data_IF_816091820862
#
_entry.id   IF_816091820862
#
_cell.length_a   1.000
_cell.length_b   1.000
_cell.length_c   1.000
_cell.angle_alpha   90.00
_cell.angle_beta   90.00
_cell.angle_gamma   90.00
#
_symmetry.space_group_name_H-M   'P 1'
#
loop_
_entity.id
_entity.type
_entity.pdbx_description
1 polymer ?
#
# COMPACT_ATOMS: atom_id res chain seq x y z
N UNK A 1 2.75 3.63 -5.77
CA UNK A 1 3.90 3.11 -6.41
C UNK A 1 5.07 2.86 -5.36
N UNK A 2 5.57 4.22 -5.24
CA UNK A 2 7.38 4.05 -3.84
C UNK A 2 6.61 3.53 -2.69
N UNK A 3 5.37 3.68 -2.18
CA UNK A 3 5.13 2.91 -0.92
C UNK A 3 5.23 1.59 -0.63
N UNK A 4 4.36 1.16 -1.56
CA UNK A 4 4.67 -0.49 -1.89
C UNK A 4 6.10 -0.88 -1.84
N UNK A 5 7.04 -0.55 -2.88
CA UNK A 5 8.47 -0.43 -2.94
C UNK A 5 9.10 -0.61 -1.51
N UNK A 6 8.27 0.60 -0.94
CA UNK A 6 9.13 1.07 1.02
C UNK A 6 8.65 -0.45 1.95
N UNK A 7 7.38 -0.68 2.06
CA UNK A 7 7.21 -2.39 2.07
C UNK A 7 7.80 -3.54 1.99
N UNK A 8 8.14 -3.06 0.65
CA UNK A 8 9.07 -4.84 0.17
C UNK A 8 10.37 -4.73 0.65
N UNK A 9 10.68 -3.34 0.80
CA UNK A 9 12.20 -2.97 1.53
C UNK A 9 12.44 -3.45 2.71
N UNK A 10 11.12 -3.12 3.69
CA UNK A 10 10.99 -3.47 4.85
C UNK A 10 10.80 -4.84 5.64
N UNK A 11 10.16 -5.18 4.72
CA UNK A 11 9.68 -6.68 4.89
C UNK A 11 9.81 -8.16 3.86
N UNK A 12 10.74 -7.84 2.93
CA UNK A 12 11.34 -9.00 2.16
C UNK A 12 12.41 -8.62 1.49
N UNK A 13 13.04 -7.58 1.33
CA UNK A 13 13.66 -7.32 0.51
C UNK A 13 15.40 -7.75 1.78
N UNK A 14 15.55 -7.47 2.95
CA UNK A 14 16.26 -7.90 4.02
C UNK A 14 16.28 -9.40 3.63
N UNK A 15 17.52 -10.31 3.57
CA UNK A 15 17.28 -11.64 4.18
C UNK A 15 16.58 -11.64 5.85
N UNK A 16 17.09 -11.06 6.92
CA UNK A 16 16.96 -11.80 8.31
C UNK A 16 15.27 -11.03 7.85
N UNK A 17 14.47 -10.44 7.24
CA UNK A 17 13.23 -10.11 7.80
C UNK A 17 12.18 -11.57 7.10
N UNK A 18 13.27 -12.46 6.59
CA UNK A 18 12.13 -13.63 5.91
C UNK A 18 12.35 -14.80 6.73
N UNK A 19 12.71 -14.80 8.11
CA UNK A 19 13.33 -15.61 8.63
C UNK A 19 12.23 -16.40 9.45
N UNK A 20 11.26 -15.22 10.04
CA UNK A 20 10.14 -15.20 11.44
C UNK A 20 8.75 -16.36 10.82
N UNK A 21 8.43 -17.38 11.39
CA UNK A 21 7.62 -17.88 11.23
C UNK A 21 6.27 -17.21 10.21
N UNK A 22 6.41 -15.99 11.49
CA UNK A 22 4.85 -14.58 10.92
C UNK A 22 5.36 -14.01 9.85
N UNK A 23 6.29 -13.80 9.06
CA UNK A 23 7.31 -12.92 8.22
C UNK A 23 5.84 -12.54 6.86
N UNK A 24 6.40 -11.74 6.22
CA UNK A 24 5.25 -11.40 4.82
C UNK A 24 5.90 -12.58 4.10
N UNK A 25 7.11 -12.98 4.08
CA UNK A 25 7.65 -13.95 3.43
C UNK A 25 6.80 -15.68 3.00
N UNK A 26 6.49 -16.00 4.17
CA UNK A 26 5.37 -17.23 4.46
C UNK A 26 4.18 -16.64 3.95
N UNK A 27 3.80 -15.52 3.93
CA UNK A 27 2.74 -15.29 3.30
C UNK A 27 2.47 -15.37 1.73
N UNK A 28 3.99 -15.14 1.35
CA UNK A 28 3.89 -14.88 -0.03
C UNK A 28 3.95 -16.90 -0.89
N UNK A 29 4.78 -17.54 0.49
CA UNK A 29 4.59 -18.95 -0.19
C UNK A 29 3.05 -19.53 -0.20
N UNK A 30 2.33 -18.77 0.64
CA UNK A 30 0.80 -19.12 0.86
C UNK A 30 0.42 -18.79 -0.67
N UNK A 31 0.84 -17.64 -0.58
CA UNK A 31 -0.57 -16.77 -1.80
C UNK A 31 0.20 -16.97 -3.29
N UNK A 32 1.57 -16.91 -3.46
CA UNK A 32 2.25 -17.16 -4.86
C UNK A 32 3.44 -17.93 -4.57
N UNK A 33 3.12 -19.04 -4.28
CA UNK A 33 4.28 -20.48 -4.15
C UNK A 33 4.74 -20.44 -5.46
N UNK A 34 4.55 -20.26 -6.29
CA UNK A 34 5.60 -20.37 -7.87
C UNK A 34 6.25 -19.07 -7.95
N UNK A 35 6.09 -18.00 -7.53
CA UNK A 35 6.49 -16.18 -7.70
C UNK A 35 7.63 -16.08 -6.39
N UNK A 36 8.05 -17.17 -5.39
CA UNK A 36 8.66 -16.95 -3.95
C UNK A 36 10.22 -16.18 -4.46
N UNK A 37 10.84 -16.49 -6.18
CA UNK A 37 11.99 -16.01 -6.10
C UNK A 37 12.33 -14.64 -6.50
N UNK A 38 10.72 -14.07 -7.15
CA UNK A 38 10.57 -12.92 -7.88
C UNK A 38 10.20 -11.87 -7.04
N UNK A 39 9.79 -12.50 -5.71
CA UNK A 39 9.42 -11.19 -4.66
C UNK A 39 10.95 -11.09 -3.93
N UNK A 40 11.78 -12.75 -3.79
CA UNK A 40 13.14 -12.12 -3.23
C UNK A 40 13.87 -10.60 -4.14
N UNK A 41 13.67 -10.39 -4.92
CA UNK A 41 14.28 -9.98 -5.93
C UNK A 41 13.86 -8.74 -6.39
N UNK A 42 13.06 -8.52 -7.12
CA UNK A 42 12.25 -7.18 -7.54
C UNK A 42 11.21 -7.21 -8.31
N UNK A 43 9.72 -7.46 -7.27
CA UNK A 43 8.68 -8.01 -7.85
C UNK A 43 7.68 -7.20 -8.77
N UNK A 44 8.03 -5.59 -8.56
CA UNK A 44 7.59 -5.04 -9.47
C UNK A 44 6.09 -4.32 -8.59
N UNK A 45 5.25 -3.26 -9.12
CA UNK A 45 4.46 -2.47 -8.48
C UNK A 45 3.02 -3.56 -7.92
N UNK A 46 3.11 -3.76 -9.31
CA UNK A 46 1.53 -4.65 -9.15
C UNK A 46 1.54 -6.14 -8.16
N UNK A 47 2.81 -6.66 -8.03
CA UNK A 47 2.76 -7.70 -7.43
C UNK A 47 2.67 -7.17 -5.78
N UNK A 48 4.03 -6.66 -5.43
CA UNK A 48 3.23 -5.95 -3.86
C UNK A 48 1.89 -5.42 -3.63
N UNK A 49 1.48 -4.35 -4.11
CA UNK A 49 0.06 -3.95 -4.24
C UNK A 49 -0.81 -4.96 -3.93
N UNK A 50 -0.85 -6.12 -5.10
CA UNK A 50 -1.75 -7.22 -4.64
C UNK A 50 -1.28 -8.45 -3.50
N UNK A 51 0.02 -8.33 -3.07
CA UNK A 51 0.76 -9.05 -2.08
C UNK A 51 -0.06 -8.63 -0.82
N UNK A 52 0.55 -7.22 -0.51
CA UNK A 52 0.11 -6.37 0.84
C UNK A 52 -1.44 -6.16 0.93
N UNK A 53 -2.38 -6.31 -0.03
CA UNK A 53 -3.94 -6.31 -0.32
C UNK A 53 -4.23 -7.77 0.86
N UNK A 54 -3.95 -8.53 -0.30
CA UNK A 54 -4.81 -10.22 0.55
C UNK A 54 -3.79 -10.41 1.79
N UNK A 55 -2.67 -10.21 1.81
CA UNK A 55 -2.14 -10.38 2.97
C UNK A 55 -2.83 -9.92 4.43
N UNK A 56 -2.91 -8.37 3.84
CA UNK A 56 -3.54 -7.39 4.98
C UNK A 56 -5.01 -8.14 5.26
N UNK A 57 -6.12 -8.29 5.03
CA UNK A 57 -7.01 -8.74 4.54
C UNK A 57 -7.27 -9.91 5.72
N UNK A 58 -6.17 -10.88 4.96
CA UNK A 58 -6.32 -12.32 5.89
C UNK A 58 -5.52 -11.68 7.14
N UNK A 59 -4.52 -10.88 7.23
CA UNK A 59 -4.03 -10.78 8.98
C UNK A 59 -4.85 -10.18 9.81
N UNK A 60 -5.99 -8.66 9.54
CA UNK A 60 -6.80 -8.32 9.94
C UNK A 60 -8.01 -9.53 10.06
N UNK A 61 -8.15 -10.38 9.37
CA UNK A 61 -9.49 -11.13 9.71
C UNK A 61 -9.14 -12.21 10.59
N UNK A 62 -8.05 -12.11 10.58
CA UNK A 62 -7.37 -13.34 11.62
C UNK A 62 -7.72 -11.97 13.19
N UNK A 63 -7.09 -11.06 13.08
CA UNK A 63 -7.83 -10.30 14.24
C UNK A 63 -8.70 -10.61 14.73
N UNK A 64 -9.70 -10.39 13.82
CA UNK A 64 -10.80 -10.04 14.31
C UNK A 64 -12.02 -11.28 14.37
N UNK A 65 -11.31 -12.36 14.16
CA UNK A 65 -11.25 -13.92 14.39
C UNK A 65 -10.92 -14.00 16.16
N UNK A 66 -9.79 -13.91 15.98
CA UNK A 66 -9.02 -14.11 17.71
C UNK A 66 -9.49 -13.36 18.55
N UNK A 67 -10.21 -12.03 18.31
CA UNK A 67 -11.63 -11.11 19.43
C UNK A 67 -12.24 -11.67 19.78
N UNK A 68 -13.03 -12.00 18.51
CA UNK A 68 -14.63 -12.44 18.76
C UNK A 68 -14.79 -13.41 19.48
N UNK A 69 -13.77 -14.58 19.30
CA UNK A 69 -13.38 -15.79 20.17
C UNK A 69 -13.36 -15.29 21.72
N UNK A 70 -12.43 -14.33 22.29
CA UNK A 70 -11.90 -14.04 23.67
C UNK A 70 -13.18 -13.32 23.81
N UNK A 71 -13.64 -12.84 23.38
CA UNK A 71 -14.79 -11.41 24.03
C UNK A 71 -16.35 -11.66 24.04
N UNK A 72 -16.93 -12.77 22.77
CA UNK A 72 -17.91 -13.08 22.04
C UNK A 72 -18.19 -14.19 22.47
N UNK A 73 -17.52 -15.00 22.66
CA UNK A 73 -17.32 -16.86 22.52
C UNK A 73 -17.42 -17.39 21.00
N UNK A 74 -17.52 -16.41 19.94
CA UNK A 74 -17.68 -16.32 18.53
C UNK A 74 -15.97 -17.41 18.01
N UNK A 75 -16.09 -18.93 17.77
CA UNK A 75 -15.44 -19.69 17.26
C UNK A 75 -15.11 -19.20 15.85
N UNK A 76 -15.60 -18.85 14.75
CA UNK A 76 -15.57 -18.10 13.50
C UNK A 76 -16.19 -16.91 13.01
N UNK A 77 -15.86 -15.78 12.22
CA UNK A 77 -16.33 -14.87 11.84
C UNK A 77 -17.55 -14.97 11.14
N UNK A 78 -18.16 -15.86 10.51
CA UNK A 78 -19.43 -16.25 10.15
C UNK A 78 -20.69 -16.15 11.36
N UNK A 79 -20.09 -16.75 12.29
CA UNK A 79 -21.15 -16.89 14.02
C UNK A 79 -21.21 -15.67 13.95
N UNK A 80 -20.06 -14.85 14.22
CA UNK A 80 -20.17 -13.42 14.45
C UNK A 80 -20.74 -12.64 13.63
N UNK A 81 -20.63 -12.72 12.35
CA UNK A 81 -21.60 -11.81 11.54
C UNK A 81 -23.05 -12.47 11.73
N UNK A 82 -23.68 -13.29 11.75
CA UNK A 82 -24.83 -14.16 12.03
C UNK A 82 -25.03 -13.46 13.37
N UNK A 83 -24.60 -13.06 14.53
CA UNK A 83 -25.27 -12.43 15.80
C UNK A 83 -24.98 -11.01 15.45
N UNK A 84 -25.29 -10.38 14.20
CA UNK A 84 -25.51 -8.96 13.59
C UNK A 84 -24.88 -7.79 14.80
N UNK A 85 -23.40 -7.84 15.16
CA UNK A 85 -22.86 -7.23 16.26
C UNK A 85 -23.63 -5.77 15.68
N UNK A 86 -24.10 -4.72 16.62
CA UNK A 86 -23.89 -3.80 16.44
C UNK A 86 -22.72 -2.63 15.79
N UNK A 87 -22.73 -1.46 15.36
CA UNK A 87 -21.68 -0.70 15.02
C UNK A 87 -20.85 -0.16 15.97
N UNK A 88 -21.75 0.02 17.07
CA UNK A 88 -20.72 0.12 18.44
C UNK A 88 -20.07 -1.30 18.64
N UNK A 89 -20.61 -2.11 18.67
CA UNK A 89 -19.41 -3.72 19.34
C UNK A 89 -18.57 -4.09 17.97
N UNK A 90 -18.31 -3.70 16.74
CA UNK A 90 -17.14 -3.42 15.89
C UNK A 90 -16.15 -2.78 16.28
N UNK A 91 -17.18 -1.21 16.71
CA UNK A 91 -16.02 -0.56 16.84
C UNK A 91 -14.90 -0.31 17.85
N UNK A 92 -16.02 -1.32 19.21
CA UNK A 92 -15.19 -1.29 20.41
C UNK A 92 -13.99 -2.55 19.76
N UNK A 93 -14.15 -3.76 18.94
CA UNK A 93 -13.67 -4.67 18.60
C UNK A 93 -12.42 -3.74 18.06
N UNK A 94 -12.88 -3.12 16.88
CA UNK A 94 -11.62 -2.38 16.15
C UNK A 94 -10.97 -1.57 16.74
N UNK A 95 -10.99 -0.91 17.92
CA UNK A 95 -10.35 -0.75 19.05
C UNK A 95 -9.66 -1.23 20.01
N UNK A 96 -9.68 -2.35 20.12
CA UNK A 96 -9.29 -3.52 20.81
C UNK A 96 -8.23 -4.05 19.72
N UNK A 97 -8.44 -4.09 18.55
CA UNK A 97 -7.70 -4.98 17.39
C UNK A 97 -6.32 -4.26 17.33
N UNK A 98 -6.68 -2.56 16.95
CA UNK A 98 -5.74 -1.43 17.04
C UNK A 98 -4.68 -1.41 18.26
N UNK A 99 -5.26 -1.59 19.57
CA UNK A 99 -4.93 -1.88 20.92
C UNK A 99 -3.06 -2.83 20.97
N UNK A 100 -4.24 -4.11 20.43
CA UNK A 100 -3.42 -5.36 20.88
C UNK A 100 -2.44 -5.70 19.48
N UNK A 101 -3.11 -5.87 18.19
CA UNK A 101 -2.45 -6.23 17.18
C UNK A 101 -1.55 -5.39 16.23
N UNK A 102 -1.21 -3.82 16.88
CA UNK A 102 -0.83 -2.91 15.92
C UNK A 102 0.39 -2.11 16.77
N UNK A 103 1.15 -1.80 15.80
CA UNK A 103 2.50 -1.24 16.50
C UNK A 103 2.17 0.63 16.80
N UNK A 104 1.52 0.68 18.18
CA UNK A 104 1.11 2.02 19.03
C UNK A 104 2.73 2.81 19.99
N UNK A 105 1.59 3.86 20.43
CA UNK A 105 3.19 4.75 21.33
C UNK A 105 3.22 3.34 22.50
N UNK A 106 2.76 2.74 22.46
CA UNK A 106 2.94 1.18 23.77
C UNK A 106 4.13 0.37 23.01
N UNK A 107 4.48 0.63 21.69
CA UNK A 107 6.05 -0.10 21.40
C UNK A 107 6.90 -0.22 21.53
N UNK A 108 7.10 1.20 22.14
CA UNK A 108 8.27 1.50 22.05
C UNK A 108 8.99 0.93 23.72
N UNK A 109 7.80 0.64 24.52
CA UNK A 109 7.68 0.65 26.09
C UNK A 109 7.90 -0.96 25.87
N UNK A 110 7.40 -1.90 24.68
CA UNK A 110 7.79 -3.54 24.88
C UNK A 110 8.85 -3.37 24.29
N UNK A 111 9.50 -2.96 23.45
CA UNK A 111 11.17 -2.88 23.09
C UNK A 111 11.81 -2.37 24.08
N UNK A 112 11.61 -2.02 24.49
CA UNK A 112 12.51 -1.52 26.59
C UNK A 112 12.85 -2.26 27.50
N UNK A 113 12.07 -3.50 27.21
CA UNK A 113 11.81 -4.76 28.24
C UNK A 113 13.29 -5.50 27.83
N UNK A 114 13.80 -6.75 28.92
CA UNK A 114 14.78 -7.19 28.38
C UNK A 114 14.20 -8.66 27.85
N UNK A 115 16.14 -8.63 27.01
CA UNK A 115 15.56 -9.54 25.95
C UNK A 115 14.68 -11.12 25.96
N UNK A 116 14.79 -11.44 27.23
CA UNK A 116 14.52 -12.87 27.88
C UNK A 116 12.50 -12.63 27.44
N UNK A 117 11.93 -11.47 27.74
CA UNK A 117 10.79 -11.27 27.87
C UNK A 117 10.09 -10.42 26.26
N UNK A 118 11.39 -10.61 25.73
CA UNK A 118 10.50 -10.26 24.17
C UNK A 118 9.65 -11.20 23.31
N UNK A 119 9.27 -11.38 22.84
CA UNK A 119 8.41 -12.13 21.56
C UNK A 119 8.83 -11.12 20.12
N UNK A 120 9.59 -11.50 19.59
CA UNK A 120 10.28 -10.66 18.67
C UNK A 120 9.41 -10.59 17.22
N UNK A 121 8.72 -11.80 17.35
CA UNK A 121 7.81 -12.12 16.04
C UNK A 121 6.59 -11.67 16.20
N UNK A 122 6.20 -11.44 17.33
CA UNK A 122 4.64 -10.79 17.49
C UNK A 122 4.97 -9.13 17.43
N UNK A 123 5.78 -8.95 18.02
CA UNK A 123 6.39 -7.54 17.76
C UNK A 123 6.60 -6.98 16.19
N UNK A 124 7.34 -7.93 15.14
CA UNK A 124 7.06 -7.78 14.24
C UNK A 124 5.88 -8.08 13.19
N UNK A 125 5.43 -8.84 13.92
CA UNK A 125 3.79 -8.87 13.18
C UNK A 125 2.66 -7.77 13.47
N UNK A 126 2.86 -6.64 14.33
CA UNK A 126 2.41 -5.34 15.32
C UNK A 126 2.95 -4.13 14.21
N UNK A 127 4.40 -4.34 13.78
CA UNK A 127 4.87 -3.69 12.70
C UNK A 127 3.91 -3.87 11.28
N UNK A 128 4.07 -4.97 10.59
CA UNK A 128 3.51 -5.40 9.65
C UNK A 128 2.07 -4.84 9.88
N UNK A 129 1.28 -5.03 10.95
CA UNK A 129 -0.17 -4.43 10.55
C UNK A 129 -0.47 -3.14 10.42
N UNK A 130 0.67 -2.18 11.44
CA UNK A 130 0.82 -0.98 11.24
C UNK A 130 1.37 -0.22 9.97
N UNK A 131 1.80 -1.23 9.24
CA UNK A 131 2.22 -0.63 7.84
C UNK A 131 1.80 -1.37 7.01
N UNK A 132 0.59 -1.84 6.83
CA UNK A 132 -0.47 -2.48 5.93
C UNK A 132 -1.48 -1.57 6.04
N UNK A 133 -2.05 -1.12 7.11
CA UNK A 133 -2.88 -0.63 7.42
C UNK A 133 -2.44 1.25 7.01
N UNK A 134 -1.72 1.67 7.03
CA UNK A 134 -1.24 3.04 6.51
C UNK A 134 -1.01 2.73 4.89
N UNK A 135 -0.96 1.75 4.16
CA UNK A 135 -0.90 1.28 3.14
C UNK A 135 -2.65 1.10 2.35
N UNK A 136 -3.14 0.87 3.39
CA UNK A 136 -4.45 0.45 3.00
C UNK A 136 -5.43 2.00 2.99
N UNK A 137 -5.07 2.23 3.92
CA UNK A 137 -5.04 3.87 3.85
C UNK A 137 -4.95 4.92 3.06
N UNK A 138 -3.83 4.83 2.70
CA UNK A 138 -3.55 5.45 1.19
C UNK A 138 -4.13 5.36 0.08
N UNK A 139 -4.08 3.64 0.15
CA UNK A 139 -5.18 3.31 -1.03
C UNK A 139 -6.18 3.85 -1.77
N UNK A 140 -7.28 3.42 0.08
CA UNK A 140 -8.81 3.93 -0.10
C UNK A 140 -8.61 5.91 0.01
N UNK A 141 -7.63 6.60 -0.07
CA UNK A 141 -7.82 7.52 0.31
C UNK A 141 -7.52 8.08 -1.57
N UNK A 142 -6.76 7.56 -1.98
CA UNK A 142 -6.78 7.75 -3.60
C UNK A 142 -7.94 6.99 -4.15
N UNK A 143 -7.97 6.04 -4.05
CA UNK A 143 -9.61 5.78 -4.91
C UNK A 143 -10.52 6.12 -4.58
N UNK A 144 -11.19 6.67 -3.51
CA UNK A 144 -11.89 7.61 -3.09
C UNK A 144 -12.10 9.05 -4.00
N UNK A 145 -10.63 9.48 -3.62
CA UNK A 145 -10.30 11.02 -4.21
C UNK A 145 -10.24 11.85 -3.19
N UNK A 146 -10.05 11.08 -1.91
CA UNK A 146 -9.99 12.46 -0.50
C UNK A 146 -8.80 12.50 -0.64
N UNK A 147 -8.68 14.01 -1.19
CA UNK A 147 -6.97 14.39 -1.15
C UNK A 147 -6.35 14.88 0.58
N UNK A 148 -7.15 15.13 1.48
CA UNK A 148 -7.01 15.22 2.61
C UNK A 148 -6.28 13.84 3.15
N UNK A 149 -6.55 12.86 2.80
CA UNK A 149 -6.44 11.91 3.55
C UNK A 149 -5.11 11.39 2.86
N UNK A 150 -5.13 11.80 1.46
CA UNK A 150 -3.77 11.61 0.94
C UNK A 150 -2.91 12.65 1.67
N UNK A 151 -2.67 13.20 1.47
CA UNK A 151 -1.83 14.49 2.39
C UNK A 151 -1.51 13.93 3.91
N UNK A 152 -2.72 13.54 5.15
CA UNK A 152 -2.15 13.29 5.61
C UNK A 152 -1.24 11.52 6.05
N UNK A 153 -1.76 10.95 5.12
CA UNK A 153 -0.91 9.75 5.23
C UNK A 153 0.00 10.19 4.31
N UNK A 154 0.95 10.78 3.56
CA UNK A 154 1.94 11.39 3.04
C UNK A 154 2.98 11.37 4.05
N UNK A 155 2.30 12.41 5.08
CA UNK A 155 3.49 12.77 6.50
C UNK A 155 3.89 11.39 7.01
N UNK A 156 3.42 10.15 7.32
CA UNK A 156 3.52 9.39 8.08
C UNK A 156 4.72 8.37 6.74
N UNK A 157 4.53 8.63 5.62
CA UNK A 157 4.90 7.80 4.22
C UNK A 157 6.85 8.28 4.34
N UNK A 158 7.17 9.57 4.55
CA UNK A 158 8.00 10.31 4.45
C UNK A 158 9.23 9.57 5.33
N UNK A 159 9.13 9.51 6.44
CA UNK A 159 10.43 9.29 7.34
C UNK A 159 10.00 7.71 6.88
N UNK A 160 9.66 7.21 6.45
CA UNK A 160 9.82 5.68 6.08
C UNK A 160 10.26 5.65 5.05
N UNK A 161 10.14 6.42 3.85
CA UNK A 161 10.93 6.49 2.41
C UNK A 161 11.66 6.73 2.58
N UNK A 162 12.45 7.73 3.34
CA UNK A 162 13.99 8.24 4.27
C UNK A 162 14.89 6.77 4.59
N UNK A 163 13.98 5.91 5.54
CA UNK A 163 14.36 5.11 5.99
C UNK A 163 14.97 4.00 5.27
N UNK A 164 14.07 3.66 4.18
CA UNK A 164 14.42 2.40 3.46
C UNK A 164 15.09 3.38 1.89
N UNK A 165 16.07 4.37 2.07
CA UNK A 165 16.62 4.86 0.75
C UNK A 165 16.24 5.56 -0.21
N UNK A 166 14.96 5.84 -0.10
CA UNK A 166 13.67 6.39 -1.43
C UNK A 166 13.56 8.42 -0.92
N UNK A 167 15.24 8.87 -1.10
CA UNK A 167 15.53 10.29 -0.61
C UNK A 167 14.97 11.12 -1.59
N UNK A 168 14.37 10.53 -2.86
CA UNK A 168 14.33 11.61 -4.15
C UNK A 168 11.97 11.68 -3.45
N UNK A 169 11.64 10.42 -3.55
CA UNK A 169 10.24 10.24 -2.94
C UNK A 169 9.83 11.45 -1.66
N UNK A 170 11.02 10.79 -0.21
CA UNK A 170 10.81 11.48 0.33
C UNK A 170 11.07 13.21 0.41
N UNK A 171 12.32 13.46 -0.38
CA UNK A 171 12.65 15.43 -0.46
C UNK A 171 10.89 15.57 -1.13
N UNK A 172 10.60 15.31 -2.15
CA UNK A 172 9.42 15.77 -3.29
C UNK A 172 8.02 15.58 -2.24
N UNK A 173 8.22 14.67 -2.01
CA UNK A 173 6.81 14.63 -0.66
C UNK A 173 6.63 15.54 0.20
N UNK A 174 7.66 15.82 0.87
CA UNK A 174 8.26 16.74 2.11
C UNK A 174 8.23 18.59 1.44
N UNK A 175 8.47 18.43 -0.03
CA UNK A 175 8.70 19.93 -0.59
C UNK A 175 6.68 19.87 -0.82
N UNK A 176 6.16 19.13 -1.48
CA UNK A 176 5.08 19.40 -1.65
C UNK A 176 3.89 20.04 -0.74
N UNK A 177 4.20 19.15 0.46
CA UNK A 177 3.53 19.22 1.76
C UNK A 177 3.63 20.76 2.01
N UNK A 178 5.02 20.85 2.13
CA UNK A 178 5.37 21.81 2.54
C UNK A 178 4.63 23.38 1.77
N UNK A 179 5.19 23.61 0.83
CA UNK A 179 4.51 24.21 -0.40
C UNK A 179 2.92 24.36 0.04
N UNK A 180 2.35 23.39 -0.57
CA UNK A 180 0.99 23.40 -0.86
C UNK A 180 -0.19 24.08 0.80
N UNK A 181 0.56 23.65 2.04
CA UNK A 181 0.61 23.89 3.12
C UNK A 181 0.77 25.61 3.75
N UNK A 182 1.81 25.54 3.30
CA UNK A 182 2.51 27.03 3.54
C UNK A 182 2.90 28.25 2.84
N UNK A 183 3.19 27.81 1.98
CA UNK A 183 4.31 28.72 0.44
C UNK A 183 3.01 29.27 -0.36
N UNK A 184 2.20 28.30 -1.11
CA UNK A 184 1.08 28.42 -2.20
C UNK A 184 0.07 29.71 -1.36
N UNK A 185 -0.72 30.87 -2.44
CA UNK A 185 -1.82 31.00 -2.06
C UNK A 185 -2.96 30.10 -2.50
N UNK A 186 -3.62 30.65 -1.76
CA UNK A 186 -5.54 29.90 -1.97
C UNK A 186 -5.95 29.22 -2.70
N UNK A 187 -6.16 29.63 -4.13
CA UNK A 187 -5.95 29.59 -5.64
C UNK A 187 -4.91 28.62 -5.89
N UNK A 188 -3.93 28.72 -5.57
CA UNK A 188 -2.86 27.90 -6.23
C UNK A 188 -3.32 26.45 -5.83
N UNK A 189 -3.20 26.81 -4.18
CA UNK A 189 -3.32 24.98 -3.58
C UNK A 189 -4.67 24.90 -3.98
N UNK A 190 -5.61 25.05 -4.38
CA UNK A 190 -7.08 24.69 -4.40
C UNK A 190 -6.76 23.75 -6.27
N UNK A 191 -5.83 24.97 -7.25
CA UNK A 191 -5.67 24.02 -8.28
C UNK A 191 -4.57 22.82 -8.33
N UNK A 192 -3.77 23.03 -7.42
CA UNK A 192 -2.94 21.57 -7.53
C UNK A 192 -3.56 20.56 -6.94
N UNK A 193 -4.62 20.78 -5.66
CA UNK A 193 -4.72 19.44 -5.12
C UNK A 193 -6.51 18.75 -5.75
N UNK A 194 -6.59 19.68 -6.89
CA UNK A 194 -7.48 19.34 -8.13
C UNK A 194 -7.12 18.15 -9.09
N UNK A 195 -5.81 18.49 -8.90
CA UNK A 195 -4.96 17.69 -10.44
C UNK A 195 -4.01 16.94 -9.79
N UNK A 196 -4.12 16.28 -8.41
CA UNK A 196 -3.36 14.95 -8.31
C UNK A 196 -4.09 13.59 -8.68
N UNK A 197 -5.49 14.01 -8.18
CA UNK A 197 -6.50 12.85 -8.54
C UNK A 197 -7.02 13.06 -9.56
N UNK A 198 -7.73 12.35 -10.90
CA UNK A 198 -9.07 12.29 -11.48
C UNK A 198 -9.48 10.98 -11.79
N UNK A 199 -10.79 11.10 -11.90
CA UNK A 199 -11.94 10.44 -11.93
C UNK A 199 -12.09 9.75 -13.57
N UNK A 200 -11.53 9.24 -14.39
CA UNK A 200 -11.92 9.20 -15.92
C UNK A 200 -13.20 8.53 -16.20
N UNK A 201 -13.68 7.43 -14.78
CA UNK A 201 -14.95 6.43 -15.18
C UNK A 201 -16.10 7.07 -14.86
N UNK A 202 -15.76 8.98 -13.86
CA UNK A 202 -16.84 9.04 -13.13
C UNK A 202 -17.67 8.06 -12.08
N UNK A 203 -17.18 6.97 -11.78
CA UNK A 203 -17.31 5.49 -10.95
C UNK A 203 -17.27 5.99 -9.40
N UNK A 204 -17.83 5.49 -8.22
CA UNK A 204 -17.40 5.94 -6.78
C UNK A 204 -16.19 4.68 -7.24
N UNK A 205 -15.05 5.19 -5.59
CA UNK A 205 -14.12 4.43 -5.65
C UNK A 205 -13.07 4.09 -6.97
N UNK A 206 -13.38 4.73 -7.99
CA UNK A 206 -12.26 4.61 -9.24
C UNK A 206 -11.63 6.61 -9.32
N UNK A 207 -11.15 6.78 -8.32
CA UNK A 207 -10.40 7.77 -8.97
C UNK A 207 -8.57 7.31 -8.90
N UNK A 208 -8.01 7.66 -9.74
CA UNK A 208 -6.76 7.39 -10.23
C UNK A 208 -6.11 9.04 -10.25
N UNK A 209 -4.01 8.56 -9.51
CA UNK A 209 -3.47 9.65 -10.04
C UNK A 209 -3.36 9.84 -11.59
N UNK A 210 -3.03 11.24 -11.88
CA UNK A 210 -2.65 11.70 -13.46
C UNK A 210 -2.01 11.37 -13.53
N UNK A 211 -0.83 10.81 -13.12
CA UNK A 211 0.73 10.66 -13.87
C UNK A 211 -0.18 9.35 -14.11
N UNK A 212 -0.67 7.94 -13.60
CA UNK A 212 -1.18 7.09 -14.10
C UNK A 212 -1.66 7.48 -15.48
N UNK A 213 -2.77 8.11 -15.85
CA UNK A 213 -3.65 8.13 -17.09
C UNK A 213 -2.22 8.61 -18.05
N UNK A 214 -1.12 9.81 -17.28
CA UNK A 214 -0.73 10.71 -18.40
C UNK A 214 0.59 9.06 -18.87
N UNK A 215 0.88 8.29 -17.76
CA UNK A 215 1.67 6.88 -18.14
C UNK A 215 0.86 6.09 -19.22
N UNK A 216 -0.39 5.82 -18.90
CA UNK A 216 -1.06 5.16 -19.89
C UNK A 216 -1.00 6.05 -21.30
N UNK A 217 -1.79 6.93 -21.87
CA UNK A 217 -2.02 7.70 -22.55
C UNK A 217 -0.02 8.09 -23.49
N UNK A 218 1.38 7.68 -22.98
CA UNK A 218 2.51 8.02 -23.03
C UNK A 218 2.30 6.42 -23.64
N UNK A 219 2.19 5.44 -23.47
CA UNK A 219 2.04 3.76 -23.59
C UNK A 219 1.41 3.76 -25.07
N UNK A 220 0.18 4.42 -25.24
CA UNK A 220 -0.41 4.19 -26.34
C UNK A 220 -0.14 5.37 -27.72
N UNK A 221 0.55 6.73 -27.24
CA UNK A 221 1.18 7.43 -28.34
C UNK A 221 2.55 6.32 -28.52
N UNK A 222 3.16 5.78 -27.75
CA UNK A 222 4.22 4.84 -28.53
C UNK A 222 4.06 3.96 -29.34
N UNK A 223 2.91 3.41 -28.59
CA UNK A 223 2.14 2.00 -29.61
C UNK A 223 2.07 2.65 -30.50
N UNK A 224 1.26 3.32 -31.09
CA UNK A 224 0.62 3.94 -32.43
C UNK A 224 2.24 4.33 -33.35
N UNK A 225 3.18 4.81 -32.74
CA UNK A 225 4.26 5.13 -33.62
C UNK A 225 4.80 4.38 -34.28
N UNK A 226 5.35 3.04 -33.28
CA UNK A 226 5.78 2.30 -33.39
C UNK A 226 5.18 1.03 -34.74
N UNK A 227 3.74 1.34 -34.77
CA UNK A 227 2.98 1.11 -36.12
C UNK A 227 2.92 1.85 -36.97
N UNK A 228 2.99 2.88 -36.74
CA UNK A 228 3.27 3.83 -37.55
C UNK A 228 4.94 3.14 -38.55
N UNK A 229 6.03 3.48 -38.32
CA UNK A 229 7.24 2.99 -38.65
C UNK A 229 7.09 1.66 -38.97
N UNK A 230 6.15 0.34 -38.58
CA UNK A 230 6.52 -0.84 -39.23
C UNK A 230 5.28 -0.39 -40.52
N UNK A 231 4.31 0.73 -40.45
CA UNK A 231 4.02 0.45 -41.75
C UNK A 231 4.58 1.19 -42.91
N UNK A 232 5.44 2.07 -42.47
CA UNK A 232 6.36 2.83 -43.63
C UNK A 232 7.57 1.52 -43.92
N UNK A 233 8.09 0.94 -43.54
CA UNK A 233 9.08 -0.24 -43.82
C UNK A 233 8.63 -0.66 -44.95
N UNK A 234 6.74 -1.00 -44.95
CA UNK A 234 6.49 -2.26 -45.80
C UNK A 234 6.32 -1.14 -47.16
N UNK A 235 6.53 0.35 -46.67
CA UNK A 235 6.28 0.91 -47.75
C UNK A 235 7.46 1.16 -48.96
N UNK A 236 8.55 1.44 -48.59
CA UNK A 236 9.85 1.14 -49.20
C UNK A 236 10.32 -0.28 -50.17
N UNK A 237 9.43 -0.87 -50.09
CA UNK A 237 9.53 -2.21 -50.82
C UNK A 237 9.31 -1.93 -52.32
N UNK A 238 8.30 -0.60 -52.28
CA UNK A 238 7.59 -0.93 -53.90
C UNK A 238 7.94 0.17 -54.62
N UNK A 239 8.90 0.55 -55.57
CA UNK A 239 9.50 0.96 -56.27
C UNK A 239 9.55 0.45 -57.57
N UNK A 240 9.16 1.36 -58.55
CA UNK A 240 8.08 0.28 -59.87
C UNK A 240 8.98 0.12 -60.60
N UNK A 241 8.92 -1.13 -61.30
CA UNK A 241 9.26 -1.73 -62.93
C UNK A 241 8.30 -1.12 -63.45
N UNK A 242 8.86 -0.40 -64.77
CA UNK A 242 8.23 0.11 -66.42
C UNK A 242 7.57 -0.84 -66.65
#
# INVERSE_FOLDING_TARGET
MACADALWHCFIYPSAARDDETSLMRDVVQLRPKETGIYTTKPGFRRIHQLVSHAGICRHLDCWRVLASQKNGFDNLEDFARSKPTLEDLEALAKEIIRTYVATGQFRRMRRKQDMEHDSQFENALLLNKYFLLYEELSYAMNSGNIGRVEASIVSWIPILKAVGKHKYATQMTNFLYNVHFVYPSGLRHAIRYHILVNPTGRPMKWRAVDWCVELNNLFTKYDLLLGFAGEEQREGLEPFS
#
